data_IF_471575661094
#
_entry.id   IF_471575661094
#
_cell.length_a   1.000
_cell.length_b   1.000
_cell.length_c   1.000
_cell.angle_alpha   90.00
_cell.angle_beta   90.00
_cell.angle_gamma   90.00
#
_symmetry.space_group_name_H-M   'P 1'
#
loop_
_entity.id
_entity.type
_entity.pdbx_description
1 polymer ?
#
# COMPACT_ATOMS: atom_id res chain seq x y z
N UNK A 1 1.39 -6.96 -1.65
CA UNK A 1 2.73 -7.43 -2.07
C UNK A 1 3.94 -6.76 -0.91
N UNK A 2 5.45 -7.51 -1.06
CA UNK A 2 6.27 -6.43 -0.69
C UNK A 2 6.61 -5.13 -1.70
N UNK A 3 7.23 -4.40 -1.57
CA UNK A 3 7.21 -3.13 -2.03
C UNK A 3 8.94 -3.26 -2.53
N UNK A 4 9.50 -3.36 -4.18
CA UNK A 4 10.53 -3.79 -4.59
C UNK A 4 11.54 -2.37 -4.55
N UNK A 5 11.06 -1.20 -4.23
CA UNK A 5 11.73 -0.20 -4.30
C UNK A 5 11.69 0.97 -2.85
N UNK A 6 10.84 0.11 -1.87
CA UNK A 6 11.10 0.37 -0.22
C UNK A 6 11.76 -0.85 0.50
N UNK A 7 12.89 -1.14 0.27
CA UNK A 7 13.84 -2.63 0.88
C UNK A 7 14.92 -1.76 0.86
N UNK A 8 15.92 -2.92 1.90
CA UNK A 8 16.90 -2.50 2.57
C UNK A 8 17.86 -3.40 1.55
N UNK A 9 18.92 -2.74 0.37
CA UNK A 9 19.02 -2.69 -1.36
C UNK A 9 19.85 -3.77 -1.01
N UNK A 10 21.01 -3.86 -0.54
CA UNK A 10 22.02 -5.21 -0.49
C UNK A 10 22.11 -6.14 -0.03
N UNK A 11 20.76 -7.25 0.36
CA UNK A 11 21.27 -8.44 0.85
C UNK A 11 19.74 -9.26 0.45
N UNK A 12 18.83 -8.94 -0.16
CA UNK A 12 17.37 -9.61 -0.63
C UNK A 12 17.06 -9.50 -2.25
N UNK A 13 16.45 -11.09 -2.45
CA UNK A 13 15.78 -10.62 -3.70
C UNK A 13 14.48 -11.20 -3.48
N UNK A 14 13.27 -10.88 -4.01
CA UNK A 14 12.12 -10.49 -4.39
C UNK A 14 11.68 -11.22 -5.25
N UNK A 15 10.69 -12.37 -5.23
CA UNK A 15 10.67 -13.38 -6.29
C UNK A 15 8.90 -13.44 -6.31
N UNK A 16 8.11 -14.76 -7.34
CA UNK A 16 7.00 -15.05 -7.04
C UNK A 16 5.91 -13.65 -6.69
N UNK A 17 6.10 -12.68 -7.85
CA UNK A 17 5.17 -11.56 -7.91
C UNK A 17 5.35 -10.49 -6.34
N UNK A 18 6.89 -10.71 -5.27
CA UNK A 18 6.98 -10.03 -4.57
C UNK A 18 6.40 -10.51 -3.18
N UNK A 19 5.81 -11.65 -3.23
CA UNK A 19 5.13 -12.24 -2.10
C UNK A 19 6.53 -12.96 -1.11
N UNK A 20 7.44 -13.25 -2.05
CA UNK A 20 8.53 -13.75 -1.56
C UNK A 20 9.67 -13.31 -1.53
N UNK A 21 10.05 -13.05 -0.30
CA UNK A 21 11.66 -12.83 0.23
C UNK A 21 12.74 -13.98 0.59
N UNK A 22 13.92 -13.63 -0.24
CA UNK A 22 14.99 -14.16 -0.05
C UNK A 22 16.58 -13.83 0.56
N UNK A 23 16.99 -13.44 2.09
CA UNK A 23 18.23 -13.09 2.30
C UNK A 23 19.59 -13.89 1.92
N UNK A 24 19.75 -13.08 1.33
CA UNK A 24 21.58 -13.12 1.32
C UNK A 24 22.39 -12.72 1.76
N UNK A 25 22.84 -14.11 3.24
CA UNK A 25 23.53 -13.65 4.00
C UNK A 25 24.02 -12.67 4.62
N UNK A 26 23.36 -12.50 5.87
CA UNK A 26 23.16 -11.20 7.24
C UNK A 26 24.54 -10.58 7.29
N UNK A 27 25.32 -9.60 7.37
CA UNK A 27 25.48 -8.63 8.20
C UNK A 27 24.70 -7.35 8.39
N UNK A 28 23.74 -7.32 8.73
CA UNK A 28 22.88 -6.29 8.77
C UNK A 28 21.39 -6.42 9.09
N UNK A 29 20.25 -5.47 9.39
CA UNK A 29 19.29 -5.80 9.46
C UNK A 29 18.78 -5.29 8.22
N UNK A 30 18.37 -6.43 7.11
CA UNK A 30 17.45 -6.56 5.96
C UNK A 30 16.18 -6.78 6.21
N UNK A 31 15.99 -5.60 5.40
CA UNK A 31 14.11 -6.17 5.39
C UNK A 31 13.41 -5.43 4.16
N UNK A 32 12.18 -6.05 4.24
CA UNK A 32 11.19 -5.82 3.05
C UNK A 32 10.01 -5.41 3.81
N UNK A 33 8.96 -3.98 2.75
CA UNK A 33 7.72 -3.72 3.80
C UNK A 33 6.80 -4.25 2.50
N UNK A 34 5.53 -3.89 3.02
CA UNK A 34 4.37 -3.97 1.64
C UNK A 34 4.10 -2.61 1.13
N UNK A 35 3.45 -2.88 -0.32
CA UNK A 35 3.67 -1.44 -0.63
C UNK A 35 2.50 -0.88 -0.27
N UNK A 36 1.69 -1.52 0.41
CA UNK A 36 0.39 -0.55 1.14
C UNK A 36 0.27 -0.35 2.66
N UNK A 37 -0.17 0.34 3.62
CA UNK A 37 -0.14 0.37 4.77
C UNK A 37 -1.85 0.13 4.99
N UNK A 38 -1.61 -0.15 6.43
CA UNK A 38 -3.21 -1.03 7.04
C UNK A 38 -4.22 0.05 7.53
N UNK A 39 -5.14 0.58 6.34
CA UNK A 39 -6.01 1.28 6.28
C UNK A 39 -7.62 0.80 6.95
N UNK A 40 -7.26 -0.26 6.56
CA UNK A 40 -8.18 -1.04 7.49
C UNK A 40 -8.21 -1.92 8.22
N UNK A 41 -9.07 -2.88 9.17
CA UNK A 41 -8.68 -4.30 9.99
C UNK A 41 -8.29 -5.54 8.71
N UNK A 42 -7.13 -5.58 9.35
CA UNK A 42 -6.33 -6.14 8.19
C UNK A 42 -5.70 -7.99 8.80
N UNK A 43 -5.65 -8.46 7.69
CA UNK A 43 -5.08 -10.80 8.07
C UNK A 43 -3.88 -10.38 7.12
N UNK A 44 -2.62 -10.95 7.43
CA UNK A 44 -1.63 -11.15 6.74
C UNK A 44 -1.11 -12.86 6.98
N UNK A 45 -0.42 -13.56 6.48
CA UNK A 45 0.33 -14.56 6.84
C UNK A 45 1.49 -14.57 6.20
N UNK A 46 2.33 -15.11 6.81
CA UNK A 46 3.92 -15.30 6.87
C UNK A 46 4.08 -16.68 6.90
N UNK A 47 4.97 -17.18 6.18
CA UNK A 47 5.45 -18.45 5.80
C UNK A 47 6.46 -18.85 6.31
N UNK A 48 7.41 -19.65 7.00
CA UNK A 48 8.59 -19.28 7.20
C UNK A 48 9.24 -20.91 6.15
N UNK A 49 9.78 -20.33 5.62
CA UNK A 49 10.87 -21.61 3.98
C UNK A 49 11.57 -22.43 4.73
N UNK A 50 12.72 -21.90 5.48
CA UNK A 50 13.96 -22.24 5.84
C UNK A 50 13.79 -22.54 7.26
N UNK A 51 14.27 -23.81 7.56
CA UNK A 51 14.55 -23.92 9.06
C UNK A 51 15.01 -23.48 10.37
N UNK A 52 16.30 -22.30 9.37
CA UNK A 52 17.17 -22.17 10.75
C UNK A 52 17.14 -20.31 10.20
N UNK A 53 16.61 -19.48 11.45
CA UNK A 53 17.18 -18.04 11.13
C UNK A 53 16.34 -17.66 12.77
N UNK A 54 16.52 -16.30 12.50
CA UNK A 54 16.24 -15.02 13.80
C UNK A 54 15.83 -14.48 12.36
N UNK A 55 14.18 -14.41 12.59
CA UNK A 55 13.73 -13.98 11.65
C UNK A 55 12.40 -12.62 12.37
N UNK A 56 12.23 -12.11 11.62
CA UNK A 56 10.83 -11.28 12.26
C UNK A 56 9.89 -10.80 11.42
N UNK A 57 8.71 -10.51 11.59
CA UNK A 57 7.86 -10.26 10.92
C UNK A 57 6.37 -10.01 11.68
N UNK A 58 6.51 -8.15 11.25
CA UNK A 58 5.47 -7.46 11.84
C UNK A 58 5.22 -6.23 11.78
N UNK A 59 4.68 -5.24 12.01
CA UNK A 59 4.41 -3.97 11.30
C UNK A 59 5.19 -3.14 11.61
N UNK A 60 5.69 -2.09 10.65
CA UNK A 60 6.73 -0.67 11.05
C UNK A 60 5.70 0.49 11.17
N UNK A 61 6.30 1.39 11.31
CA UNK A 61 5.40 3.03 10.89
C UNK A 61 6.36 3.27 9.72
N UNK A 62 5.46 3.67 8.83
CA UNK A 62 6.00 4.28 7.55
C UNK A 62 6.89 5.07 7.51
N UNK A 63 6.91 5.90 8.44
CA UNK A 63 7.88 6.95 8.28
C UNK A 63 9.27 6.45 8.97
N UNK A 64 9.45 5.35 9.40
CA UNK A 64 10.81 4.83 9.89
C UNK A 64 11.23 3.82 8.99
N UNK A 65 10.35 3.32 7.96
CA UNK A 65 10.44 1.97 7.17
C UNK A 65 11.71 1.86 6.81
N UNK A 66 12.59 3.12 6.49
CA UNK A 66 13.82 2.95 5.32
C UNK A 66 15.15 2.93 6.42
N UNK A 67 15.37 3.29 7.26
CA UNK A 67 16.24 4.35 8.47
C UNK A 67 16.53 3.53 9.53
N UNK A 68 15.47 2.24 9.90
CA UNK A 68 15.31 1.89 11.59
C UNK A 68 15.24 0.17 11.59
N UNK A 69 15.92 -0.59 10.47
CA UNK A 69 16.03 -2.29 10.68
C UNK A 69 16.79 -2.37 11.87
N UNK A 70 16.10 -2.48 13.20
CA UNK A 70 16.82 -2.75 14.25
C UNK A 70 16.03 -4.32 14.47
N UNK A 71 16.90 -5.47 14.07
CA UNK A 71 16.20 -6.62 14.44
C UNK A 71 15.22 -7.49 15.31
N UNK A 72 15.04 -6.62 16.19
CA UNK A 72 14.11 -6.76 17.40
C UNK A 72 13.04 -6.00 17.50
N UNK A 73 12.23 -5.61 16.49
CA UNK A 73 10.73 -4.62 16.22
C UNK A 73 11.79 -3.50 15.76
N UNK A 74 11.19 -2.70 15.22
CA UNK A 74 11.45 -1.03 14.87
C UNK A 74 11.53 -0.23 15.64
N UNK A 75 12.09 0.68 15.54
CA UNK A 75 11.81 1.81 16.43
C UNK A 75 10.48 2.32 16.97
N UNK A 76 9.67 1.94 16.26
CA UNK A 76 7.82 2.27 16.87
C UNK A 76 7.04 1.65 16.12
N UNK A 77 7.61 0.39 16.01
CA UNK A 77 6.35 -0.77 15.57
C UNK A 77 6.69 -1.71 16.68
N UNK A 78 5.96 -3.30 15.73
CA UNK A 78 5.84 -4.55 16.72
C UNK A 78 6.42 -5.74 15.97
N UNK A 79 6.93 -6.86 16.28
CA UNK A 79 7.37 -7.95 15.32
C UNK A 79 7.08 -9.23 15.98
N UNK A 80 6.89 -10.07 15.72
CA UNK A 80 7.38 -11.21 16.08
C UNK A 80 8.53 -11.76 15.52
N UNK A 81 9.38 -12.06 16.94
CA UNK A 81 10.72 -12.50 16.25
C UNK A 81 10.71 -13.84 16.59
N UNK A 82 11.58 -14.56 15.31
CA UNK A 82 10.96 -15.82 15.28
C UNK A 82 12.37 -16.63 15.44
N UNK A 83 12.81 -17.89 16.10
CA UNK A 83 13.90 -17.99 16.40
C UNK A 83 13.57 -19.55 16.20
N UNK A 84 14.61 -20.41 16.36
CA UNK A 84 14.48 -22.19 16.40
C UNK A 84 13.98 -22.62 17.66
N UNK A 85 14.39 -21.70 18.86
CA UNK A 85 14.37 -22.20 20.06
C UNK A 85 12.75 -21.13 20.57
N UNK A 86 12.84 -20.06 20.23
CA UNK A 86 11.82 -19.29 20.65
C UNK A 86 10.81 -18.59 19.61
N UNK A 87 9.74 -18.25 19.88
CA UNK A 87 8.71 -17.24 19.43
C UNK A 87 8.61 -16.11 20.04
N UNK A 88 8.74 -14.79 19.81
CA UNK A 88 9.25 -13.49 20.80
C UNK A 88 8.45 -12.74 20.20
N UNK A 89 7.79 -11.97 21.09
CA UNK A 89 6.92 -10.52 20.49
C UNK A 89 7.34 -9.31 21.35
N UNK A 90 8.28 -8.48 20.09
CA UNK A 90 8.57 -6.83 20.34
C UNK A 90 7.58 -6.17 19.92
N UNK A 91 7.77 -4.87 21.10
CA UNK A 91 7.16 -3.47 20.71
C UNK A 91 8.26 -2.44 20.63
N UNK A 92 8.51 -1.46 19.75
CA UNK A 92 9.65 -0.51 20.00
C UNK A 92 11.51 -1.18 20.50
N UNK A 93 11.56 -2.60 20.29
CA UNK A 93 12.76 -3.05 20.65
C UNK A 93 12.26 -3.91 22.11
N UNK A 94 11.81 -3.51 22.81
CA UNK A 94 11.16 -4.45 24.49
C UNK A 94 10.77 -5.51 24.29
N UNK A 95 10.94 -6.40 24.69
CA UNK A 95 10.21 -7.60 24.63
C UNK A 95 8.74 -7.85 25.67
N UNK A 96 8.09 -8.22 25.24
CA UNK A 96 6.62 -8.08 25.42
C UNK A 96 5.87 -9.24 26.21
N UNK A 97 6.38 -10.53 24.68
CA UNK A 97 5.64 -11.81 25.09
C UNK A 97 6.92 -13.09 24.59
N UNK A 98 6.34 -13.97 25.26
CA UNK A 98 7.66 -15.29 24.86
C UNK A 98 6.46 -16.47 24.79
N UNK A 99 6.96 -17.51 23.83
CA UNK A 99 6.31 -18.89 23.67
C UNK A 99 6.95 -19.58 24.34
N UNK A 100 8.40 -19.43 25.04
CA UNK A 100 9.41 -20.43 25.86
C UNK A 100 9.63 -21.78 24.56
N UNK A 101 9.02 -21.73 23.25
CA UNK A 101 9.51 -22.75 22.12
C UNK A 101 9.64 -21.87 21.20
N UNK A 102 10.44 -22.92 20.11
CA UNK A 102 10.07 -22.20 18.72
C UNK A 102 9.27 -23.12 17.85
N UNK A 103 9.21 -22.57 16.44
CA UNK A 103 8.35 -23.07 15.68
C UNK A 103 8.93 -24.07 15.06
N UNK A 104 8.66 -25.18 14.09
CA UNK A 104 9.47 -25.89 12.98
C UNK A 104 9.51 -25.32 11.77
N UNK A 105 10.06 -25.64 10.48
CA UNK A 105 9.79 -24.79 9.61
C UNK A 105 8.56 -24.68 8.81
N UNK A 106 8.29 -24.52 7.92
CA UNK A 106 7.19 -24.06 6.93
C UNK A 106 5.89 -24.02 7.89
N UNK A 107 6.15 -23.63 9.32
CA UNK A 107 4.95 -22.79 10.50
C UNK A 107 4.56 -21.65 9.43
N UNK A 108 3.21 -21.48 9.35
CA UNK A 108 2.18 -20.19 9.29
C UNK A 108 2.45 -19.46 10.07
N UNK A 109 2.57 -18.41 10.33
CA UNK A 109 2.46 -17.20 11.76
C UNK A 109 1.54 -16.32 11.07
N UNK A 110 1.00 -15.45 11.54
CA UNK A 110 -0.42 -14.87 11.98
C UNK A 110 -0.13 -13.52 11.97
N UNK A 111 -0.83 -12.43 11.48
CA UNK A 111 -0.98 -10.75 11.92
C UNK A 111 -2.42 -10.41 12.03
N UNK A 112 -3.19 -9.62 12.71
CA UNK A 112 -4.62 -9.25 12.56
C UNK A 112 -4.14 -8.10 13.28
N UNK A 113 -4.38 -6.89 12.77
CA UNK A 113 -4.50 -5.42 13.05
C UNK A 113 -5.42 -5.08 12.76
N UNK A 114 -5.78 -3.95 13.88
CA UNK A 114 -6.72 -2.77 14.10
C UNK A 114 -6.49 -1.65 13.80
N UNK A 115 -6.01 -0.97 12.85
CA UNK A 115 -5.87 0.33 12.60
C UNK A 115 -6.41 1.25 13.67
N UNK A 116 -7.77 1.44 13.90
CA UNK A 116 -8.83 2.07 14.31
C UNK A 116 -8.82 2.37 16.04
N UNK A 117 -8.48 1.06 16.31
CA UNK A 117 -7.91 0.61 17.99
C UNK A 117 -6.80 0.54 17.81
N UNK A 118 -5.84 0.42 17.02
CA UNK A 118 -4.37 0.26 16.96
C UNK A 118 -3.72 -0.75 17.85
N UNK A 119 -4.60 -2.17 17.34
CA UNK A 119 -5.12 -3.46 18.44
C UNK A 119 -4.07 -4.30 17.36
N UNK A 120 -3.10 -5.02 18.04
CA UNK A 120 -2.39 -5.89 17.04
C UNK A 120 -2.63 -7.04 17.71
N UNK A 121 -2.92 -8.51 17.41
CA UNK A 121 -2.72 -9.73 17.66
C UNK A 121 -1.23 -10.39 16.25
N UNK A 122 -0.52 -11.59 17.09
CA UNK A 122 0.41 -12.84 16.83
C UNK A 122 -0.39 -13.79 16.63
N UNK A 123 -0.31 -14.81 15.91
CA UNK A 123 -0.40 -16.22 15.41
C UNK A 123 0.71 -16.90 14.95
N UNK A 124 0.23 -18.44 15.56
CA UNK A 124 1.21 -19.44 14.95
C UNK A 124 0.83 -20.79 15.10
N UNK A 125 0.46 -21.02 13.68
CA UNK A 125 -0.08 -22.27 13.31
C UNK A 125 -1.52 -22.31 13.46
N UNK A 126 -2.39 -21.50 13.75
CA UNK A 126 -4.14 -21.19 13.44
C UNK A 126 -4.43 -20.78 14.92
N UNK A 127 -3.08 -20.80 15.89
CA UNK A 127 -3.91 -20.15 17.47
C UNK A 127 -3.01 -18.80 17.58
N UNK A 128 -4.04 -17.82 17.88
CA UNK A 128 -4.11 -17.24 18.26
C UNK A 128 -2.78 -16.86 19.83
N UNK A 129 -1.66 -15.79 20.05
CA UNK A 129 -0.75 -16.21 21.20
C UNK A 129 -1.39 -15.18 22.22
N UNK A 130 -1.40 -15.50 23.74
CA UNK A 130 -1.41 -14.87 24.91
C UNK A 130 -3.04 -15.00 25.15
N UNK A 131 -3.85 -15.95 24.58
CA UNK A 131 -5.07 -15.94 24.73
C UNK A 131 -5.93 -14.79 23.66
N UNK A 132 -5.37 -14.52 22.69
CA UNK A 132 -5.89 -13.37 22.09
C UNK A 132 -7.07 -13.67 20.84
N UNK A 133 -7.80 -12.63 21.07
CA UNK A 133 -8.95 -12.94 19.96
C UNK A 133 -9.46 -11.72 19.25
N UNK A 134 -8.94 -11.70 18.33
CA UNK A 134 -9.01 -10.92 16.86
C UNK A 134 -10.51 -10.25 16.69
N UNK A 135 -11.20 -11.16 16.46
CA UNK A 135 -13.13 -11.19 16.21
C UNK A 135 -13.77 -10.28 17.29
N UNK A 136 -13.25 -10.84 18.22
CA UNK A 136 -13.66 -10.26 19.64
C UNK A 136 -13.11 -8.85 19.92
N UNK A 137 -12.36 -8.74 19.24
CA UNK A 137 -11.29 -7.31 19.57
C UNK A 137 -10.56 -7.27 21.08
N UNK A 138 -10.30 -8.55 21.43
CA UNK A 138 -9.55 -8.69 23.11
C UNK A 138 -8.38 -9.17 23.14
N UNK A 139 -7.66 -9.58 24.21
CA UNK A 139 -6.51 -9.83 24.39
C UNK A 139 -5.07 -9.95 23.09
N UNK A 140 -5.04 -8.62 22.42
CA UNK A 140 -4.47 -8.08 21.88
C UNK A 140 -3.00 -8.03 22.53
N UNK A 141 -2.00 -8.96 21.64
CA UNK A 141 -0.38 -8.86 21.97
C UNK A 141 0.13 -7.32 22.28
N UNK A 142 0.04 -6.51 21.37
CA UNK A 142 0.77 -5.15 21.38
C UNK A 142 -0.91 -4.04 20.87
N UNK A 143 -0.51 -3.03 21.76
CA UNK A 143 -1.67 -1.47 21.13
C UNK A 143 -0.04 -0.72 20.33
N UNK A 144 -0.69 -0.42 19.08
CA UNK A 144 0.39 0.66 18.21
C UNK A 144 -0.68 1.97 18.53
N UNK A 145 0.36 2.58 17.83
CA UNK A 145 -0.39 4.35 17.87
C UNK A 145 -1.40 4.77 16.92
N UNK A 146 -2.81 4.97 17.34
CA UNK A 146 -3.78 4.77 15.95
C UNK A 146 -3.62 6.43 15.20
N UNK A 147 -2.15 7.27 15.32
CA UNK A 147 -2.24 8.72 14.60
C UNK A 147 -1.28 8.03 13.29
N UNK A 148 -0.40 6.72 13.74
CA UNK A 148 0.41 6.39 12.47
C UNK A 148 0.01 5.44 11.73
N UNK A 149 0.59 5.85 10.40
CA UNK A 149 0.46 4.48 9.33
C UNK A 149 1.31 3.39 9.40
N UNK A 150 0.90 1.94 9.33
CA UNK A 150 1.99 1.10 9.28
C UNK A 150 1.39 0.15 7.94
N UNK A 151 3.05 -0.14 7.80
CA UNK A 151 3.42 -1.31 6.74
C UNK A 151 3.80 -2.90 7.24
N UNK A 152 3.05 -3.75 6.61
CA UNK A 152 4.18 -5.18 7.07
C UNK A 152 5.49 -5.13 6.54
N UNK A 153 6.16 -5.91 7.39
CA UNK A 153 7.04 -5.85 7.39
C UNK A 153 7.93 -7.34 7.09
N UNK A 154 8.98 -7.94 6.56
CA UNK A 154 9.57 -8.84 6.82
C UNK A 154 11.16 -9.15 7.22
N UNK A 155 11.68 -9.32 8.07
CA UNK A 155 13.32 -8.58 8.10
C UNK A 155 14.02 -10.04 8.84
N UNK A 156 15.50 -10.10 8.45
CA UNK A 156 16.33 -11.23 8.78
C UNK A 156 16.84 -11.02 10.16
N UNK A 157 16.48 -9.88 10.98
CA UNK A 157 16.75 -10.32 12.34
C UNK A 157 17.97 -9.59 12.80
N UNK A 158 19.06 -9.11 11.43
CA UNK A 158 20.53 -9.24 11.89
C UNK A 158 20.97 -10.42 12.42
N UNK A 159 20.70 -11.31 12.52
CA UNK A 159 21.42 -12.73 12.97
C UNK A 159 22.90 -12.91 12.19
N UNK A 160 24.17 -12.08 12.27
CA UNK A 160 25.09 -13.05 11.11
C UNK A 160 25.30 -14.25 10.65
N UNK A 161 25.45 -14.57 9.71
CA UNK A 161 25.93 -15.84 9.10
C UNK A 161 24.89 -17.21 9.16
N UNK A 162 23.71 -17.03 8.40
CA UNK A 162 22.83 -18.22 8.58
C UNK A 162 22.81 -18.43 6.86
N UNK A 163 22.23 -19.98 6.33
CA UNK A 163 21.98 -19.69 4.76
C UNK A 163 21.02 -18.80 4.67
N UNK A 164 21.37 -18.75 3.32
CA UNK A 164 20.20 -17.87 2.65
C UNK A 164 18.53 -18.38 2.86
N UNK A 165 17.86 -17.33 3.32
CA UNK A 165 16.60 -17.60 3.73
C UNK A 165 15.37 -16.90 3.25
N UNK A 166 14.61 -17.73 2.66
CA UNK A 166 12.90 -17.67 2.17
C UNK A 166 12.27 -17.60 2.98
N UNK A 167 10.80 -16.88 2.71
CA UNK A 167 9.87 -16.40 3.22
C UNK A 167 8.74 -16.27 2.32
N UNK A 168 7.75 -16.46 2.49
CA UNK A 168 6.70 -15.98 2.06
C UNK A 168 5.86 -15.41 2.65
N UNK A 169 4.73 -14.29 1.93
CA UNK A 169 4.11 -13.12 2.54
C UNK A 169 2.96 -13.73 1.98
N UNK A 170 1.52 -13.69 2.59
CA UNK A 170 0.69 -13.95 1.83
C UNK A 170 -0.50 -12.64 2.23
N UNK A 171 -0.36 -12.04 1.29
CA UNK A 171 -1.47 -10.93 1.21
C UNK A 171 -3.10 -11.22 0.34
N UNK A 172 -3.37 -12.52 0.72
CA UNK A 172 -4.97 -13.01 0.16
C UNK A 172 -5.05 -13.44 -1.24
N UNK A 173 -4.34 -12.72 -1.75
CA UNK A 173 -4.20 -13.42 -3.44
C UNK A 173 -4.08 -14.44 -4.12
N UNK A 174 -3.56 -15.64 -3.07
CA UNK A 174 -3.46 -17.19 -3.27
C UNK A 174 -4.06 -17.72 -2.64
N UNK A 175 -5.03 -17.26 -1.41
CA UNK A 175 -5.77 -17.68 -0.42
C UNK A 175 -5.15 -17.62 0.76
N UNK A 176 -5.12 -17.95 1.99
CA UNK A 176 -4.96 -17.92 3.03
C UNK A 176 -4.75 -19.44 3.51
N UNK A 177 -3.79 -19.95 4.73
CA UNK A 177 -4.11 -21.39 4.98
C UNK A 177 -4.75 -21.35 6.17
N UNK A 178 -5.23 -19.92 6.79
CA UNK A 178 -5.97 -19.96 8.39
C UNK A 178 -7.24 -19.09 7.37
N UNK A 179 -8.36 -19.17 7.91
CA UNK A 179 -9.75 -18.53 8.11
C UNK A 179 -9.06 -16.80 8.41
N UNK A 180 -9.64 -15.86 8.01
CA UNK A 180 -9.09 -14.64 8.48
C UNK A 180 -10.07 -14.31 9.80
N UNK A 181 -9.60 -13.89 10.79
CA UNK A 181 -10.67 -13.20 11.99
C UNK A 181 -12.09 -12.50 11.51
N UNK A 182 -13.52 -12.86 12.41
CA UNK A 182 -14.51 -11.96 11.56
C UNK A 182 -14.50 -10.37 11.65
N UNK A 183 -14.37 -9.96 10.24
CA UNK A 183 -14.06 -8.14 10.03
C UNK A 183 -12.71 -8.15 9.69
N UNK A 184 -11.90 -9.04 9.43
CA UNK A 184 -10.45 -8.71 9.22
C UNK A 184 -10.40 -8.92 7.56
N UNK A 185 -9.73 -8.59 6.63
CA UNK A 185 -9.78 -8.65 5.20
C UNK A 185 -8.47 -8.58 4.91
N UNK A 186 -7.95 -9.33 3.96
CA UNK A 186 -6.69 -9.61 3.14
C UNK A 186 -6.00 -7.88 3.02
N UNK A 187 -4.83 -7.60 3.13
CA UNK A 187 -3.91 -6.58 2.80
C UNK A 187 -4.10 -6.48 1.21
N UNK A 188 -5.09 -5.89 0.58
CA UNK A 188 -4.86 -6.18 -1.11
C UNK A 188 -5.73 -4.65 -1.60
N UNK A 189 -5.37 -3.81 -2.79
CA UNK A 189 -6.10 -2.96 -2.73
C UNK A 189 -7.47 -3.18 -2.89
N UNK A 190 -8.15 -4.00 -3.52
CA UNK A 190 -9.60 -4.06 -3.21
C UNK A 190 -10.47 -4.02 -1.85
N UNK A 191 -9.47 -4.23 -0.88
CA UNK A 191 -9.91 -3.80 0.45
C UNK A 191 -9.84 -2.50 1.10
N UNK A 192 -8.66 -1.79 0.28
CA UNK A 192 -8.72 -0.07 0.43
C UNK A 192 -9.99 0.36 0.96
N UNK A 193 -9.83 1.36 1.53
CA UNK A 193 -11.02 2.23 1.93
C UNK A 193 -10.97 3.16 0.29
N UNK A 194 -12.35 3.16 -0.01
CA UNK A 194 -12.98 3.91 -1.40
C UNK A 194 -12.08 5.61 -1.64
N UNK A 195 -11.20 5.77 -1.90
CA UNK A 195 -10.72 7.03 -1.64
C UNK A 195 -11.78 8.13 -1.39
N UNK A 196 -11.20 9.02 -0.89
CA UNK A 196 -12.19 10.04 -0.41
C UNK A 196 -13.01 10.97 -1.66
N UNK A 197 -12.11 10.88 -2.51
CA UNK A 197 -11.87 11.77 -3.86
C UNK A 197 -12.46 10.61 -4.80
N UNK A 198 -14.04 10.65 -4.79
CA UNK A 198 -15.23 9.65 -5.63
C UNK A 198 -14.95 10.36 -6.96
N UNK A 199 -14.34 9.43 -7.94
CA UNK A 199 -14.72 9.27 -9.49
C UNK A 199 -13.99 10.39 -10.23
N UNK A 200 -13.27 10.83 -10.20
CA UNK A 200 -12.65 11.70 -11.33
C UNK A 200 -13.31 11.33 -12.61
N UNK A 201 -12.96 10.11 -13.00
CA UNK A 201 -13.17 9.64 -14.39
C UNK A 201 -14.78 9.99 -14.76
N UNK A 202 -15.77 10.06 -14.17
CA UNK A 202 -16.89 10.18 -14.39
C UNK A 202 -17.70 11.57 -14.07
N UNK A 203 -16.91 12.47 -13.27
CA UNK A 203 -17.42 13.81 -12.48
C UNK A 203 -16.40 14.68 -13.98
N UNK A 204 -15.36 14.70 -13.97
CA UNK A 204 -14.59 15.39 -14.78
C UNK A 204 -14.01 14.92 -16.10
N UNK A 205 -14.26 14.34 -16.57
CA UNK A 205 -14.55 13.77 -18.37
C UNK A 205 -15.38 13.71 -18.84
N UNK A 206 -15.44 14.51 -19.37
CA UNK A 206 -16.40 14.54 -20.60
C UNK A 206 -16.42 14.44 -22.00
N UNK A 207 -16.63 12.92 -23.10
CA UNK A 207 -16.12 13.02 -24.40
C UNK A 207 -17.17 13.31 -25.07
N UNK A 208 -17.37 15.17 -25.67
CA UNK A 208 -18.81 15.42 -26.24
C UNK A 208 -18.58 15.31 -27.75
N UNK A 209 -18.78 14.88 -28.70
CA UNK A 209 -18.55 14.81 -29.81
C UNK A 209 -19.73 16.61 -30.37
N UNK A 210 -19.16 17.02 -31.12
CA UNK A 210 -20.25 17.77 -31.91
C UNK A 210 -19.99 18.33 -33.13
N UNK A 211 -20.70 18.26 -34.10
CA UNK A 211 -20.95 18.06 -35.35
C UNK A 211 -21.35 19.37 -35.44
N UNK A 212 -20.93 20.32 -36.06
CA UNK A 212 -21.55 21.66 -37.25
C UNK A 212 -21.09 22.25 -38.03
N UNK A 213 -21.52 22.72 -38.75
CA UNK A 213 -21.21 23.70 -40.00
C UNK A 213 -21.63 24.93 -40.53
N UNK A 214 -21.93 25.22 -40.05
CA UNK A 214 -22.83 26.75 -40.24
C UNK A 214 -22.60 27.92 -39.43
N UNK A 215 -21.67 28.05 -38.80
CA UNK A 215 -21.38 29.22 -38.00
C UNK A 215 -22.37 29.67 -36.76
N UNK A 216 -23.39 28.61 -36.25
CA UNK A 216 -23.94 28.89 -35.22
C UNK A 216 -22.78 28.64 -34.28
N UNK A 217 -23.68 29.52 -33.03
CA UNK A 217 -22.94 28.70 -31.46
C UNK A 217 -23.94 27.24 -31.40
N UNK A 218 -23.39 26.60 -30.64
CA UNK A 218 -24.04 25.04 -30.03
C UNK A 218 -23.40 24.96 -28.74
N UNK A 219 -24.39 25.33 -27.63
CA UNK A 219 -24.56 24.70 -26.56
C UNK A 219 -24.22 23.26 -26.35
N UNK A 220 -23.39 22.64 -25.75
CA UNK A 220 -23.18 21.70 -24.94
C UNK A 220 -23.98 21.23 -23.47
N UNK A 221 -24.70 20.86 -24.27
CA UNK A 221 -25.29 20.36 -22.13
C UNK A 221 -24.33 18.98 -21.21
N UNK A 222 -23.37 19.78 -20.32
CA UNK A 222 -23.03 18.69 -20.01
C UNK A 222 -23.82 18.06 -18.52
N UNK A 223 -23.56 16.52 -18.74
CA UNK A 223 -24.75 15.81 -17.51
C UNK A 223 -24.70 15.86 -16.04
N UNK A 224 -24.01 16.66 -15.77
CA UNK A 224 -23.55 18.00 -14.35
C UNK A 224 -22.97 19.07 -14.34
N UNK A 225 -23.95 20.17 -13.34
CA UNK A 225 -23.23 21.02 -13.40
C UNK A 225 -21.40 21.32 -12.69
N UNK A 226 -21.26 22.36 -13.41
CA UNK A 226 -19.42 22.43 -13.03
C UNK A 226 -19.65 23.18 -12.06
N UNK A 227 -19.47 23.32 -10.36
CA UNK A 227 -19.61 24.41 -10.04
C UNK A 227 -17.89 24.57 -9.59
N UNK A 228 -16.93 24.52 -10.12
CA UNK A 228 -16.08 24.88 -9.75
C UNK A 228 -15.21 25.32 -11.42
N UNK A 229 -13.64 25.39 -11.50
CA UNK A 229 -13.51 25.93 -12.86
C UNK A 229 -13.17 24.65 -13.36
N UNK A 230 -13.59 25.08 -14.58
CA UNK A 230 -13.54 23.88 -15.77
C UNK A 230 -12.98 24.28 -17.24
N UNK A 231 -12.55 23.77 -17.56
CA UNK A 231 -11.81 23.88 -19.14
C UNK A 231 -12.26 22.79 -20.23
N UNK A 232 -12.27 23.44 -21.39
CA UNK A 232 -12.23 22.33 -22.44
C UNK A 232 -11.32 22.56 -23.66
N UNK A 233 -11.30 21.71 -24.42
CA UNK A 233 -10.69 21.37 -25.24
C UNK A 233 -11.29 20.94 -26.51
N UNK A 234 -10.53 22.06 -27.59
CA UNK A 234 -11.64 21.79 -28.94
C UNK A 234 -11.04 21.92 -30.11
N UNK A 235 -11.15 21.04 -30.68
CA UNK A 235 -10.66 20.92 -32.33
C UNK A 235 -11.20 20.58 -33.26
N UNK A 236 -11.07 20.85 -34.76
CA UNK A 236 -11.67 20.75 -36.11
C UNK A 236 -11.48 19.41 -36.11
N UNK A 237 -12.24 18.33 -36.51
CA UNK A 237 -12.29 17.23 -37.65
C UNK A 237 -12.22 17.25 -39.25
N UNK A 238 -12.15 18.23 -39.47
CA UNK A 238 -12.85 18.36 -40.93
C UNK A 238 -11.56 19.30 -41.41
N UNK A 239 -10.49 19.36 -40.70
CA UNK A 239 -9.35 20.53 -41.46
C UNK A 239 -7.81 20.27 -40.59
N UNK A 240 -6.49 20.13 -40.93
CA UNK A 240 -5.83 19.92 -39.85
C UNK A 240 -5.77 21.31 -38.72
N UNK A 241 -6.40 21.41 -38.09
CA UNK A 241 -6.34 22.50 -37.21
C UNK A 241 -5.65 22.45 -35.78
N UNK A 242 -5.16 23.45 -35.10
CA UNK A 242 -4.58 23.36 -34.07
C UNK A 242 -5.63 22.97 -32.44
N UNK A 243 -5.22 22.39 -31.90
CA UNK A 243 -6.32 22.29 -30.25
C UNK A 243 -6.62 23.52 -29.35
N UNK A 244 -7.74 23.98 -29.51
CA UNK A 244 -7.96 25.04 -28.39
C UNK A 244 -8.04 24.14 -26.89
N UNK A 245 -7.75 25.35 -26.33
CA UNK A 245 -7.89 24.92 -24.51
C UNK A 245 -8.87 26.27 -23.99
N UNK A 246 -9.82 25.96 -23.24
CA UNK A 246 -10.92 27.92 -23.20
C UNK A 246 -11.14 26.79 -21.85
N UNK A 247 -11.11 27.63 -20.74
CA UNK A 247 -11.55 27.47 -19.45
C UNK A 247 -12.08 28.43 -18.85
N UNK A 248 -12.68 28.15 -17.39
CA UNK A 248 -13.69 29.37 -16.86
C UNK A 248 -12.62 30.56 -15.84
N UNK A 249 -11.56 30.32 -15.68
CA UNK A 249 -10.65 31.40 -15.08
C UNK A 249 -9.88 32.06 -16.10
N UNK A 250 -9.82 32.17 -16.94
CA UNK A 250 -9.77 33.01 -18.14
C UNK A 250 -10.70 33.95 -18.89
N UNK A 251 -12.03 33.08 -19.07
CA UNK A 251 -13.32 33.43 -19.39
C UNK A 251 -13.14 32.58 -21.13
N UNK A 252 -14.04 33.29 -21.81
CA UNK A 252 -14.76 32.88 -23.32
C UNK A 252 -13.84 33.08 -24.40
N UNK A 253 -13.29 34.04 -24.07
CA UNK A 253 -12.62 34.64 -25.40
C UNK A 253 -11.09 34.58 -25.04
N UNK A 254 -10.24 34.35 -24.27
CA UNK A 254 -8.93 33.94 -24.12
C UNK A 254 -8.97 32.77 -24.17
N UNK A 255 -7.74 31.80 -25.33
CA UNK A 255 -7.43 30.65 -25.38
C UNK A 255 -6.26 30.41 -25.47
N UNK A 256 -5.88 29.14 -25.82
CA UNK A 256 -4.79 28.53 -25.64
C UNK A 256 -4.46 27.68 -26.91
N UNK A 257 -3.77 27.88 -27.17
CA UNK A 257 -3.15 26.92 -28.95
C UNK A 257 -2.23 26.08 -27.84
N UNK A 258 -2.89 24.58 -28.32
CA UNK A 258 -1.84 23.55 -27.44
C UNK A 258 -0.92 22.93 -28.03
N UNK A 259 -1.11 23.11 -29.48
CA UNK A 259 -0.13 22.41 -30.28
C UNK A 259 1.09 23.22 -31.14
N UNK A 260 0.92 24.47 -30.23
CA UNK A 260 1.80 25.58 -31.22
C UNK A 260 3.36 25.45 -29.92
N UNK A 261 4.20 25.64 -30.92
CA UNK A 261 5.35 25.72 -30.31
C UNK A 261 5.87 26.77 -29.18
N UNK A 262 4.98 28.16 -29.30
CA UNK A 262 4.74 29.47 -27.95
C UNK A 262 3.40 29.25 -27.84
N UNK A 263 3.11 29.15 -26.67
CA UNK A 263 2.33 28.76 -25.42
C UNK A 263 1.44 30.69 -25.52
N UNK A 264 0.67 31.03 -26.72
CA UNK A 264 0.51 32.66 -26.59
C UNK A 264 -1.41 32.18 -26.20
N UNK A 265 -1.72 33.52 -25.08
CA UNK A 265 -3.30 33.44 -25.35
C UNK A 265 -3.35 34.68 -26.43
N UNK A 266 -4.61 33.85 -26.77
CA UNK A 266 -4.90 34.84 -27.68
C UNK A 266 -6.54 34.40 -27.81
N UNK A 267 -6.93 36.13 -28.31
CA UNK A 267 -8.59 35.78 -28.55
C UNK A 267 -9.28 35.35 -29.81
N UNK A 268 -10.46 34.61 -29.76
CA UNK A 268 -11.15 34.28 -31.03
C UNK A 268 -11.17 35.56 -31.89
N UNK A 269 -10.19 35.97 -32.80
CA UNK A 269 -10.34 37.12 -34.37
C UNK A 269 -12.31 36.74 -34.57
N UNK A 270 -13.37 37.46 -34.61
CA UNK A 270 -15.12 37.07 -35.54
C UNK A 270 -14.50 37.10 -36.61
N UNK A 271 -13.78 36.42 -37.58
CA UNK A 271 -14.36 36.55 -38.90
C UNK A 271 -12.51 35.53 -39.47
N UNK A 272 -12.68 34.35 -39.13
CA UNK A 272 -11.99 33.47 -40.29
C UNK A 272 -12.42 32.25 -40.15
#
# INVERSE_FOLDING_TARGET
TLDPLNNSLNALTLSEGNTRVSFTNGTGANGAVSTQYAANKMYVEYKKITPYSSVSFGLIKVEDSLTNWTGNGAVDGTGLYITAGNDQIYKAGVLIFSTGSGSPADTVYQIAYDPSNGKCWFGVAGTWLNGGNPSAGTGENVTLNTSSNYLVQADDAGSGGGPAEARKLHFGSEGFTYTPPTGFTALATQNLPTPAVVNYEDEYYIEAGISHSNGSTTAVTLPKSVSGGAMARIKRTDSTGDWYVVDTVRGALPHIKWNAETFAEANFSDGS
#
